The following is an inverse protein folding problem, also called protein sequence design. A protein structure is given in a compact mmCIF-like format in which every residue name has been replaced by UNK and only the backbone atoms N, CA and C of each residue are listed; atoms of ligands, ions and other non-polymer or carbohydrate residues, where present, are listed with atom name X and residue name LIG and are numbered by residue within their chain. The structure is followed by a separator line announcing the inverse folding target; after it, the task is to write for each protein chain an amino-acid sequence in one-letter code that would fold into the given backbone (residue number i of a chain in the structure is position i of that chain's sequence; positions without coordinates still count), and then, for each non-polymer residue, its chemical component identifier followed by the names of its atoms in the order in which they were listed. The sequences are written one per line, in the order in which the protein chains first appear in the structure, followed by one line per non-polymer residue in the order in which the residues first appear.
data_IF_015620851195
#
_entry.id   IF_015620851195
#
_cell.length_a   1.000
_cell.length_b   1.000
_cell.length_c   1.000
_cell.angle_alpha   90.00
_cell.angle_beta   90.00
_cell.angle_gamma   90.00
#
_symmetry.space_group_name_H-M   'P 1'
#
loop_
_entity.id
_entity.type
_entity.pdbx_description
1 polymer ?
#
# COMPACT_ATOMS: atom_id res chain seq x y z
N UNK A 1 -24.82 -4.23 -11.14
CA UNK A 1 -24.30 -4.59 -10.56
C UNK A 1 -23.01 -4.45 -10.18
N UNK A 2 -23.07 -4.83 -10.55
CA UNK A 2 -21.96 -4.21 -10.10
C UNK A 2 -21.35 -4.14 -9.67
N UNK A 3 -21.25 -3.98 -9.76
CA UNK A 3 -20.66 -4.23 -8.70
C UNK A 3 -19.55 -4.18 -8.81
N UNK A 4 -19.20 -3.41 -8.77
CA UNK A 4 -18.51 -4.08 -8.44
C UNK A 4 -17.63 -3.73 -7.94
N UNK A 5 -17.00 -3.12 -7.38
CA UNK A 5 -16.20 -2.93 -7.05
C UNK A 5 -15.85 -2.65 -6.21
N UNK A 6 -16.19 -3.42 -6.08
CA UNK A 6 -15.92 -3.13 -4.80
C UNK A 6 -15.12 -3.03 -4.24
N UNK A 7 -14.00 -3.53 -4.07
CA UNK A 7 -13.62 -2.52 -2.92
C UNK A 7 -13.12 -1.26 -3.85
N UNK A 8 -13.23 -0.40 -3.39
CA UNK A 8 -12.44 0.87 -4.28
C UNK A 8 -11.30 1.74 -3.50
N UNK A 9 -10.22 2.17 -3.72
CA UNK A 9 -9.28 2.28 -3.41
C UNK A 9 -9.46 3.55 -2.97
N UNK A 10 -9.40 3.84 -1.59
CA UNK A 10 -9.88 5.38 -0.91
C UNK A 10 -8.42 6.71 -1.84
N UNK A 11 -9.39 7.26 -2.28
CA UNK A 11 -8.02 8.55 -2.95
C UNK A 11 -7.62 8.93 -1.70
N UNK A 12 -6.48 9.48 -1.56
CA UNK A 12 -5.37 9.92 -0.71
C UNK A 12 -5.29 8.95 0.19
N UNK A 13 -5.20 7.72 0.01
CA UNK A 13 -4.63 6.41 0.82
C UNK A 13 -2.98 6.08 0.32
N UNK A 14 -2.71 5.64 0.81
CA UNK A 14 -1.24 5.24 0.50
C UNK A 14 -1.60 3.59 1.03
N UNK A 15 -0.80 3.14 -0.12
CA UNK A 15 -0.73 1.56 -0.52
C UNK A 15 0.31 0.79 -0.70
N UNK A 16 0.42 -0.29 -0.22
CA UNK A 16 1.66 -1.08 -0.34
C UNK A 16 1.45 -2.72 -0.34
N UNK A 17 2.29 -3.35 -0.90
CA UNK A 17 2.12 -4.83 -0.81
C UNK A 17 3.15 -5.52 0.22
N UNK A 18 2.26 -6.37 0.52
CA UNK A 18 3.36 -7.13 1.37
C UNK A 18 3.25 -9.01 1.09
N UNK A 19 4.25 -9.32 0.52
CA UNK A 19 4.66 -10.78 0.02
C UNK A 19 5.01 -11.87 1.16
N UNK A 20 4.16 -13.11 1.39
CA UNK A 20 4.40 -14.00 2.37
C UNK A 20 4.21 -14.75 1.19
N UNK A 21 5.04 -15.52 1.64
CA UNK A 21 5.13 -16.91 1.53
C UNK A 21 4.29 -16.78 -0.30
N UNK A 22 3.53 -17.44 -0.46
CA UNK A 22 2.39 -17.57 -2.05
C UNK A 22 1.87 -16.30 -2.03
N UNK A 23 1.46 -16.11 -0.97
CA UNK A 23 0.24 -14.69 -1.21
C UNK A 23 0.78 -13.41 -0.93
N UNK A 24 0.10 -12.18 -1.13
CA UNK A 24 0.08 -11.08 -1.23
C UNK A 24 -0.65 -10.52 -0.56
N UNK A 25 -0.51 -9.08 0.23
CA UNK A 25 -1.95 -8.83 0.64
C UNK A 25 -1.30 -7.19 0.19
N UNK A 26 -2.64 -6.41 0.06
CA UNK A 26 -2.28 -5.11 -0.15
C UNK A 26 -2.72 -3.98 1.24
N UNK A 27 -1.82 -3.52 1.86
CA UNK A 27 -2.29 -2.69 3.22
C UNK A 27 -2.52 -0.97 2.70
N UNK A 28 -2.99 -0.98 3.23
CA UNK A 28 -3.53 1.18 2.83
C UNK A 28 -3.78 1.51 4.42
N UNK A 29 -3.33 2.49 4.65
CA UNK A 29 -3.07 3.94 5.35
C UNK A 29 -4.04 4.99 4.85
N UNK A 30 -4.35 5.74 5.63
CA UNK A 30 -4.98 7.26 5.11
C UNK A 30 -4.10 8.17 5.49
N UNK A 31 -2.78 8.11 6.75
CA UNK A 31 -2.00 8.79 6.62
C UNK A 31 -0.47 8.25 6.04
N UNK A 32 0.08 9.30 5.12
CA UNK A 32 1.59 8.63 4.66
C UNK A 32 2.52 8.43 5.95
N UNK A 33 2.18 9.20 6.94
CA UNK A 33 3.14 8.52 8.38
C UNK A 33 2.92 7.15 8.63
N UNK A 34 1.90 7.12 8.61
CA UNK A 34 1.12 5.65 9.59
C UNK A 34 1.81 4.36 8.43
N UNK A 35 1.39 4.84 6.94
CA UNK A 35 1.72 3.92 5.92
C UNK A 35 3.08 4.14 5.98
N UNK A 36 3.98 4.69 6.05
CA UNK A 36 5.64 4.41 5.98
C UNK A 36 5.60 3.55 7.27
N UNK A 37 4.80 4.03 8.27
CA UNK A 37 5.60 3.10 9.88
C UNK A 37 5.17 1.49 9.49
N UNK A 38 3.85 1.56 8.85
CA UNK A 38 3.46 -0.18 8.69
C UNK A 38 4.34 -0.96 7.90
N UNK A 39 4.59 -0.08 7.06
CA UNK A 39 5.80 -0.38 6.06
C UNK A 39 7.19 -0.77 6.44
N UNK A 40 7.59 -0.33 7.34
CA UNK A 40 8.94 -0.40 7.66
C UNK A 40 8.99 -1.66 9.13
N UNK A 41 7.27 -1.44 9.88
CA UNK A 41 7.52 -2.74 10.54
C UNK A 41 7.05 -4.18 9.54
N UNK A 42 6.82 -4.55 8.23
CA UNK A 42 6.89 -5.50 7.76
C UNK A 42 8.93 -5.68 6.87
N UNK A 43 9.02 -4.62 6.61
CA UNK A 43 10.01 -4.75 6.42
C UNK A 43 11.42 -5.40 7.68
N UNK A 44 11.08 -4.55 8.75
CA UNK A 44 12.30 -5.22 10.07
C UNK A 44 12.04 -6.41 10.37
N UNK A 45 10.58 -7.18 10.25
CA UNK A 45 10.28 -8.64 10.45
C UNK A 45 11.33 -9.47 9.03
N UNK A 46 11.68 -8.81 8.05
CA UNK A 46 11.80 -9.55 6.82
C UNK A 46 11.11 -9.97 5.65
N UNK A 47 10.01 -9.31 5.49
CA UNK A 47 8.77 -9.56 4.57
C UNK A 47 9.11 -8.64 3.09
N UNK A 48 8.46 -9.14 2.77
CA UNK A 48 9.09 -8.76 1.02
C UNK A 48 7.70 -8.04 0.57
N UNK A 49 7.93 -6.61 0.82
CA UNK A 49 6.90 -5.19 0.68
C UNK A 49 7.63 -4.39 -0.93
N UNK A 50 6.42 -3.88 -1.25
CA UNK A 50 6.34 -3.11 -2.32
C UNK A 50 5.53 -2.10 -2.26
N UNK A 51 6.20 -0.78 -2.19
CA UNK A 51 5.71 0.22 -2.32
C UNK A 51 4.83 0.79 -3.10
N UNK A 52 3.08 0.95 -3.51
CA UNK A 52 2.88 1.86 -4.55
C UNK A 52 2.37 2.81 -4.37
N UNK A 53 2.14 3.80 -3.34
CA UNK A 53 2.38 4.96 -3.36
C UNK A 53 0.99 5.46 -2.74
N UNK A 54 0.63 6.90 -3.22
CA UNK A 54 -0.64 7.41 -2.43
C UNK A 54 -1.93 7.62 -4.18
N UNK A 55 -2.67 7.00 -3.91
CA UNK A 55 -4.10 6.71 -4.44
C UNK A 55 -4.34 8.38 -4.76
N UNK A 56 -4.76 8.88 -5.96
CA UNK A 56 -5.46 10.10 -6.61
C UNK A 56 -6.62 9.62 -6.71
N UNK A 57 -6.74 8.49 -7.19
CA UNK A 57 -8.12 8.35 -7.92
C UNK A 57 -8.17 8.04 -8.83
N UNK A 58 -7.55 8.18 -9.66
CA UNK A 58 -6.72 7.08 -11.23
C UNK A 58 -5.54 6.41 -11.05
N UNK A 59 -4.50 7.13 -10.72
CA UNK A 59 -3.04 6.62 -10.59
C UNK A 59 -2.60 6.98 -9.09
N UNK A 60 -1.15 5.67 -9.02
CA UNK A 60 -0.50 6.15 -7.58
C UNK A 60 0.37 7.29 -7.90
N UNK A 61 0.80 7.80 -7.18
CA UNK A 61 1.96 9.40 -7.18
C UNK A 61 2.43 8.96 -5.61
N UNK A 62 3.70 9.46 -5.75
CA UNK A 62 4.45 9.31 -4.65
C UNK A 62 5.05 7.96 -4.29
N UNK A 63 5.34 7.09 -5.81
CA UNK A 63 5.69 6.04 -5.69
C UNK A 63 7.22 5.69 -5.64
N UNK A 64 7.45 6.74 -5.02
CA UNK A 64 9.14 6.66 -4.67
C UNK A 64 9.21 5.75 -3.08
N UNK A 65 9.95 4.77 -3.00
CA UNK A 65 10.15 3.69 -1.93
C UNK A 65 10.18 4.80 -0.56
N UNK A 66 9.92 4.79 0.51
CA UNK A 66 10.24 5.89 1.71
C UNK A 66 11.69 5.50 2.24
N UNK A 67 12.13 4.29 1.56
CA UNK A 67 13.39 4.08 2.37
C UNK A 67 14.50 4.59 1.49
N UNK A 68 13.66 5.20 0.46
CA UNK A 68 15.20 5.27 -0.12
C UNK A 68 15.11 6.61 -0.47
#
# INVERSE_FOLDING_TARGET
MRRKKNYTMGEGNYYFNVKSGHQMITIYRKDKKAAINAFNNYVKVGKDVEWLGCWDGKNFTETSDPNK
#
